data_IF_803728543794
#
_entry.id   IF_803728543794
#
_cell.length_a   1.000
_cell.length_b   1.000
_cell.length_c   1.000
_cell.angle_alpha   90.00
_cell.angle_beta   90.00
_cell.angle_gamma   90.00
#
_symmetry.space_group_name_H-M   'P 1'
#
loop_
_entity.id
_entity.type
_entity.pdbx_description
1 polymer ?
#
# COMPACT_ATOMS: atom_id res chain seq x y z
N UNK A 1 -31.09 7.37 4.35
CA UNK A 1 -31.51 8.38 2.82
C UNK A 1 -30.30 9.06 3.07
N UNK A 2 -29.62 8.83 1.99
CA UNK A 2 -29.00 9.55 1.65
C UNK A 2 -29.29 11.22 1.22
N UNK A 3 -29.02 12.47 1.65
CA UNK A 3 -29.92 13.26 0.84
C UNK A 3 -29.38 14.08 -0.60
N UNK A 4 -29.89 13.57 -1.67
CA UNK A 4 -29.63 13.65 -2.90
C UNK A 4 -29.80 15.64 -3.29
N UNK A 5 -29.06 16.35 -2.61
CA UNK A 5 -28.85 17.29 -2.98
C UNK A 5 -27.23 17.67 -3.54
N UNK A 6 -27.18 16.86 -4.17
CA UNK A 6 -25.29 16.59 -5.34
C UNK A 6 -25.28 17.92 -6.14
N UNK A 7 -24.12 18.65 -5.00
CA UNK A 7 -23.15 19.59 -5.16
C UNK A 7 -22.66 18.81 -6.60
N UNK A 8 -22.63 19.35 -7.54
CA UNK A 8 -21.53 19.10 -8.61
C UNK A 8 -20.35 19.82 -8.58
N UNK A 9 -19.31 18.79 -8.12
CA UNK A 9 -18.06 19.30 -8.24
C UNK A 9 -17.72 19.29 -9.15
N UNK A 10 -17.31 19.95 -9.94
CA UNK A 10 -16.34 20.01 -11.44
C UNK A 10 -15.12 19.66 -11.05
N UNK A 11 -14.36 18.74 -11.82
CA UNK A 11 -12.29 18.65 -11.43
C UNK A 11 -12.09 18.67 -12.59
N UNK A 12 -11.60 19.91 -12.41
CA UNK A 12 -10.46 20.10 -13.78
C UNK A 12 -8.78 19.95 -13.95
N UNK A 13 -9.04 19.63 -14.76
CA UNK A 13 -7.21 19.06 -15.27
C UNK A 13 -6.52 19.97 -14.62
N UNK A 14 -5.27 19.34 -14.13
CA UNK A 14 -4.04 19.82 -13.54
C UNK A 14 -2.88 19.54 -13.58
N UNK A 15 -2.17 20.59 -14.21
CA UNK A 15 -0.68 20.48 -14.92
C UNK A 15 0.32 20.28 -13.61
N UNK A 16 1.11 19.00 -14.19
CA UNK A 16 2.87 19.75 -13.10
C UNK A 16 3.88 19.53 -14.27
N UNK A 17 4.62 19.97 -13.86
CA UNK A 17 6.09 20.66 -14.45
C UNK A 17 6.91 19.66 -14.06
N UNK A 18 7.98 19.03 -14.52
CA UNK A 18 8.93 18.12 -14.41
C UNK A 18 10.46 18.63 -14.97
N UNK A 19 11.95 18.79 -14.36
CA UNK A 19 12.94 18.88 -15.29
C UNK A 19 13.08 18.09 -16.15
N UNK A 20 13.44 18.04 -17.66
CA UNK A 20 14.01 17.36 -18.42
C UNK A 20 15.27 17.01 -18.20
N UNK A 21 15.68 15.71 -18.04
CA UNK A 21 17.02 15.67 -17.95
C UNK A 21 17.68 16.51 -19.30
N UNK A 22 18.89 16.42 -18.72
CA UNK A 22 20.51 17.15 -19.16
C UNK A 22 19.74 18.53 -20.00
N UNK A 23 19.72 19.16 -19.13
CA UNK A 23 19.03 20.69 -18.91
C UNK A 23 18.20 21.13 -20.48
N UNK A 24 17.54 20.28 -21.20
CA UNK A 24 16.61 20.46 -22.02
C UNK A 24 15.25 21.49 -21.91
N UNK A 25 15.03 21.80 -20.68
CA UNK A 25 13.95 22.43 -20.52
C UNK A 25 13.13 21.19 -19.44
N UNK A 26 11.70 21.72 -19.49
CA UNK A 26 10.35 21.21 -18.92
C UNK A 26 9.66 20.54 -19.36
N UNK A 27 9.31 19.26 -19.05
CA UNK A 27 8.39 18.52 -19.32
C UNK A 27 7.17 18.57 -18.45
N UNK A 28 5.92 19.15 -19.07
CA UNK A 28 4.35 19.07 -18.88
C UNK A 28 3.52 17.66 -19.05
N UNK A 29 3.21 17.35 -17.71
CA UNK A 29 1.96 16.26 -17.51
C UNK A 29 0.38 17.32 -17.16
N UNK A 30 -0.35 16.89 -17.84
CA UNK A 30 -1.65 17.89 -17.88
C UNK A 30 -2.84 16.42 -17.75
N UNK A 31 -3.67 15.96 -16.61
CA UNK A 31 -4.29 14.95 -16.28
C UNK A 31 -5.59 15.71 -15.73
N UNK A 32 -6.69 15.11 -15.14
CA UNK A 32 -7.57 14.99 -14.26
C UNK A 32 -7.12 14.22 -12.98
N UNK A 33 -7.04 15.05 -11.69
CA UNK A 33 -6.33 14.45 -10.09
C UNK A 33 -7.24 13.46 -10.30
N UNK A 34 -7.56 12.27 -10.86
CA UNK A 34 -8.15 10.92 -10.60
C UNK A 34 -7.45 9.47 -11.04
N UNK A 35 -7.61 8.42 -10.34
CA UNK A 35 -7.16 7.33 -11.09
C UNK A 35 -8.15 6.49 -10.33
N UNK A 36 -8.01 4.94 -11.45
CA UNK A 36 -8.79 3.81 -10.87
C UNK A 36 -8.04 2.93 -9.32
N UNK A 37 -9.13 2.97 -8.42
CA UNK A 37 -8.70 2.41 -7.69
C UNK A 37 -9.06 0.96 -6.76
N UNK A 38 -10.19 0.07 -7.28
CA UNK A 38 -10.44 -1.23 -6.83
C UNK A 38 -9.66 -1.58 -7.11
N UNK A 39 -8.59 -1.81 -7.81
CA UNK A 39 -6.94 -2.11 -7.60
C UNK A 39 -6.07 -2.08 -7.38
N UNK A 40 -5.69 -1.79 -6.21
CA UNK A 40 -4.03 -1.02 -6.30
C UNK A 40 -3.22 -1.49 -5.57
N UNK A 41 -1.52 -1.00 -5.71
CA UNK A 41 -0.84 -1.81 -5.30
C UNK A 41 -0.42 -1.77 -3.56
N UNK A 42 0.14 -2.78 -2.84
CA UNK A 42 0.61 -2.44 -1.47
C UNK A 42 0.80 -1.41 -0.76
N UNK A 43 1.96 -0.63 -1.54
CA UNK A 43 2.67 0.45 -1.14
C UNK A 43 1.48 1.03 -1.32
N UNK A 44 1.01 1.28 -2.06
CA UNK A 44 -0.08 2.50 -1.80
C UNK A 44 -1.54 1.97 -0.78
N UNK A 45 -1.90 1.26 -0.90
CA UNK A 45 -2.50 1.21 0.66
C UNK A 45 -1.97 0.89 1.71
N UNK A 46 -0.57 1.25 2.00
CA UNK A 46 -0.23 1.18 3.58
C UNK A 46 -0.90 2.49 4.27
N UNK A 47 -1.46 1.95 5.34
CA UNK A 47 -1.97 2.81 6.28
C UNK A 47 -3.08 3.05 6.23
N UNK A 48 -4.41 2.14 4.81
CA UNK A 48 -5.20 2.35 4.41
C UNK A 48 -6.07 1.12 5.19
N UNK A 49 -7.40 1.34 5.92
CA UNK A 49 -8.57 -0.29 6.27
C UNK A 49 -9.26 -0.07 5.24
N UNK A 50 -9.47 -1.33 4.90
CA UNK A 50 -10.48 -1.87 3.95
C UNK A 50 -11.34 -3.41 4.77
N UNK A 51 -12.86 -3.41 4.37
CA UNK A 51 -13.22 -4.57 4.79
C UNK A 51 -13.17 -5.85 4.22
N UNK A 52 -13.13 -5.86 2.91
CA UNK A 52 -13.16 -6.88 2.09
C UNK A 52 -11.87 -6.40 0.91
N UNK A 53 -11.08 -7.42 0.29
CA UNK A 53 -9.72 -7.52 -0.27
C UNK A 53 -9.73 -9.13 -0.86
N UNK A 54 -9.44 -8.82 -2.16
CA UNK A 54 -8.12 -9.53 -3.02
C UNK A 54 -7.08 -9.69 -3.07
N UNK A 55 -5.97 -10.36 -2.06
CA UNK A 55 -4.70 -10.19 -1.65
C UNK A 55 -3.82 -11.03 -2.71
N UNK A 56 -2.84 -10.61 -3.51
CA UNK A 56 -1.86 -11.68 -4.83
C UNK A 56 -0.78 -11.62 -3.65
N UNK A 57 -0.70 -13.10 -3.31
CA UNK A 57 0.52 -13.40 -2.63
C UNK A 57 1.54 -14.48 -3.24
N UNK A 58 1.86 -14.18 -4.71
CA UNK A 58 2.24 -15.23 -5.26
C UNK A 58 3.72 -14.71 -5.56
N UNK A 59 4.55 -15.15 -6.78
CA UNK A 59 6.01 -15.14 -6.92
C UNK A 59 6.43 -13.06 -7.37
N UNK A 60 5.02 -12.38 -7.39
CA UNK A 60 5.61 -11.05 -7.84
C UNK A 60 6.15 -10.31 -6.43
N UNK A 61 5.89 -11.03 -5.25
CA UNK A 61 6.47 -10.06 -3.59
C UNK A 61 8.01 -9.98 -4.20
N UNK A 62 7.84 -8.77 -3.42
CA UNK A 62 9.52 -8.16 -4.22
C UNK A 62 10.00 -7.50 -2.78
N UNK A 63 9.27 -7.02 -1.86
CA UNK A 63 9.55 -6.10 -1.32
C UNK A 63 9.83 -7.07 0.56
N UNK A 64 10.48 -6.94 1.33
CA UNK A 64 10.71 -7.98 2.43
C UNK A 64 9.28 -6.94 3.45
N UNK A 65 8.25 -7.70 4.14
CA UNK A 65 7.17 -6.92 5.06
C UNK A 65 5.70 -6.78 3.84
N UNK A 66 6.06 -6.79 2.67
CA UNK A 66 5.23 -6.23 1.62
C UNK A 66 3.77 -7.06 1.80
N UNK A 67 3.57 -8.43 2.06
CA UNK A 67 2.85 -9.53 2.56
C UNK A 67 1.81 -8.88 3.69
N UNK A 68 2.88 -8.97 4.87
CA UNK A 68 2.34 -8.65 6.16
C UNK A 68 1.72 -6.81 5.88
N UNK A 69 2.08 -6.12 4.65
CA UNK A 69 1.45 -4.75 4.67
C UNK A 69 0.08 -4.68 3.65
N UNK A 70 0.21 -5.93 2.73
CA UNK A 70 -1.12 -6.03 2.20
C UNK A 70 -2.02 -7.40 3.29
N UNK A 71 -1.84 -7.62 3.77
CA UNK A 71 -2.78 -8.72 4.88
C UNK A 71 -3.62 -7.82 5.82
N UNK A 72 -2.62 -7.02 6.67
CA UNK A 72 -2.52 -6.17 8.00
C UNK A 72 -3.65 -4.75 7.65
N UNK A 73 -4.04 -4.73 6.01
CA UNK A 73 -4.95 -4.20 5.38
C UNK A 73 -6.76 -4.47 5.55
N UNK A 74 -6.49 -5.94 5.84
CA UNK A 74 -8.01 -5.99 5.99
C UNK A 74 -8.30 -6.93 7.52
N UNK A 75 -9.21 -6.50 7.89
CA UNK A 75 -9.57 -6.01 9.34
C UNK A 75 -10.42 -7.60 10.16
N UNK A 76 -10.66 -8.41 8.95
CA UNK A 76 -11.07 -10.09 9.28
C UNK A 76 -10.78 -11.11 8.13
N UNK A 77 -10.64 -12.20 8.92
CA UNK A 77 -10.50 -13.43 7.84
C UNK A 77 -12.08 -13.70 6.66
N UNK A 78 -13.01 -13.54 6.98
CA UNK A 78 -14.10 -13.42 6.71
C UNK A 78 -13.93 -12.53 5.28
N UNK A 79 -13.28 -11.23 5.44
CA UNK A 79 -13.41 -10.38 4.45
C UNK A 79 -12.30 -10.73 3.14
N UNK A 80 -10.88 -11.61 3.82
CA UNK A 80 -10.03 -11.63 3.12
C UNK A 80 -9.82 -12.71 2.13
N UNK A 81 -9.50 -12.91 0.64
CA UNK A 81 -9.13 -14.14 -0.17
C UNK A 81 -7.76 -13.61 -0.33
N UNK A 82 -7.09 -14.74 -0.61
CA UNK A 82 -5.82 -14.82 -1.22
C UNK A 82 -5.73 -15.83 -2.59
N UNK A 83 -5.12 -14.78 -3.27
CA UNK A 83 -4.83 -15.23 -4.77
C UNK A 83 -3.48 -15.44 -4.92
N UNK A 84 -2.73 -16.88 -5.53
CA UNK A 84 -1.50 -17.12 -5.13
C UNK A 84 -0.61 -17.51 -3.62
N UNK A 85 -0.50 -18.06 -3.16
CA UNK A 85 0.71 -17.91 -2.61
C UNK A 85 1.97 -18.76 -2.47
N UNK A 86 2.93 -17.74 -2.42
CA UNK A 86 4.64 -18.14 -2.95
C UNK A 86 5.21 -18.28 -1.19
N UNK A 87 5.21 -19.34 -0.31
CA UNK A 87 5.02 -19.63 1.07
C UNK A 87 6.52 -19.23 1.40
N UNK A 88 7.43 -19.31 0.16
CA UNK A 88 8.64 -19.12 -0.07
C UNK A 88 9.37 -18.02 0.32
N UNK A 89 8.10 -16.50 0.11
CA UNK A 89 8.34 -15.49 -0.08
C UNK A 89 7.91 -15.08 1.43
N UNK A 90 6.68 -15.91 2.48
CA UNK A 90 6.86 -15.98 3.14
C UNK A 90 7.88 -16.12 4.53
N UNK A 91 8.00 -16.82 4.57
CA UNK A 91 9.09 -17.88 5.32
C UNK A 91 9.97 -17.55 5.44
N UNK A 92 10.83 -16.77 5.10
CA UNK A 92 12.43 -16.99 4.62
C UNK A 92 12.74 -16.71 6.36
N UNK A 93 14.22 -17.95 5.97
CA UNK A 93 14.60 -18.27 7.46
C UNK A 93 15.80 -16.97 8.41
N UNK A 94 15.82 -15.78 7.10
CA UNK A 94 16.86 -14.68 6.94
C UNK A 94 16.20 -14.02 7.63
N UNK A 95 16.44 -13.48 8.90
CA UNK A 95 15.95 -12.27 9.38
C UNK A 95 16.40 -11.26 8.62
N UNK A 96 15.51 -10.29 8.12
CA UNK A 96 15.19 -9.49 7.35
C UNK A 96 15.61 -7.89 8.30
N UNK A 97 15.34 -7.72 9.84
CA UNK A 97 16.02 -6.49 10.32
C UNK A 97 15.92 -7.37 11.86
N UNK A 98 17.25 -7.00 11.92
CA UNK A 98 17.73 -7.81 13.15
C UNK A 98 17.88 -6.74 14.22
N UNK A 99 18.20 -5.44 13.52
CA UNK A 99 17.99 -4.11 14.62
C UNK A 99 16.80 -3.79 15.29
N UNK A 100 15.72 -3.51 14.33
CA UNK A 100 14.35 -3.68 14.38
C UNK A 100 13.78 -4.95 14.97
N UNK A 101 14.23 -6.14 15.27
CA UNK A 101 14.32 -7.13 16.29
C UNK A 101 14.37 -7.35 17.97
N UNK A 102 15.78 -6.38 18.11
CA UNK A 102 16.57 -6.54 19.11
C UNK A 102 15.54 -4.69 19.48
N UNK A 103 15.24 -4.23 18.55
CA UNK A 103 14.54 -2.90 19.63
C UNK A 103 12.94 -3.32 19.84
N UNK A 104 12.18 -4.42 19.21
CA UNK A 104 11.16 -4.75 19.69
C UNK A 104 10.62 -4.91 20.78
N UNK A 105 12.19 -5.91 20.91
CA UNK A 105 12.48 -7.19 22.29
C UNK A 105 12.54 -6.30 23.32
N UNK A 106 13.56 -4.97 23.00
CA UNK A 106 13.60 -3.77 24.35
C UNK A 106 12.42 -3.40 24.77
N UNK A 107 11.58 -2.73 23.24
CA UNK A 107 10.02 -2.31 23.98
C UNK A 107 9.05 -2.85 24.97
N UNK A 108 9.01 -4.60 23.97
CA UNK A 108 8.31 -5.36 25.58
C UNK A 108 8.73 -5.78 26.84
N UNK A 109 9.91 -5.71 26.82
CA UNK A 109 10.51 -5.74 28.53
C UNK A 109 10.31 -4.42 29.05
N UNK A 110 10.24 -3.16 28.64
CA UNK A 110 10.46 -2.52 29.07
C UNK A 110 8.51 -2.08 30.02
N UNK A 111 8.00 -2.31 29.12
CA UNK A 111 6.17 -2.36 29.74
C UNK A 111 6.01 -3.42 30.72
N UNK A 112 6.94 -4.37 31.17
CA UNK A 112 6.64 -5.12 32.24
C UNK A 112 7.16 -4.84 33.55
N UNK A 113 7.50 -4.00 34.19
CA UNK A 113 8.43 -3.31 34.86
C UNK A 113 8.01 -1.59 35.23
#
# INVERSE_FOLDING_TARGET
>A
MINDNDDIHIIQPKSVQFPAKFDHGTAERRMLPIVLSWASTVHKMQGTNVEHAVIYLGSKLFAAGQAYVALSRVRSLTGLRIEELDCSKLTSKKLYNVVALKEMDRMRNVTNN
#
